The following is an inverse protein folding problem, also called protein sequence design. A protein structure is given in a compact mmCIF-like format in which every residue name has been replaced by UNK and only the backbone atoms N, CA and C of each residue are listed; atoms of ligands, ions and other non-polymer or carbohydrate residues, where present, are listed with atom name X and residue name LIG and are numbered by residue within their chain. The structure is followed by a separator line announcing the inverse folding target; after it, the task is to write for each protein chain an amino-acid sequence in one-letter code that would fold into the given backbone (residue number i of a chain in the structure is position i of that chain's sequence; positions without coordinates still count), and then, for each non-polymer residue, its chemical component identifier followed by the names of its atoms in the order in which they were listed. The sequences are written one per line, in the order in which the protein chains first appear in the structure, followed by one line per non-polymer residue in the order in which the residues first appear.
data_IF_247046790118
#
_entry.id   IF_247046790118
#
_cell.length_a   1.000
_cell.length_b   1.000
_cell.length_c   1.000
_cell.angle_alpha   90.00
_cell.angle_beta   90.00
_cell.angle_gamma   90.00
#
_symmetry.space_group_name_H-M   'P 1'
#
loop_
_entity.id
_entity.type
_entity.pdbx_description
1 polymer ?
#
# COMPACT_ATOMS: atom_id res chain seq x y z
N UNK A 1 27.41 -68.42 1.14
CA UNK A 1 26.68 -69.47 1.25
C UNK A 1 25.48 -69.55 1.29
N UNK A 2 25.01 -70.16 0.04
CA UNK A 2 24.81 -71.71 -0.48
C UNK A 2 24.13 -72.21 0.01
N UNK A 3 23.51 -73.33 -0.59
CA UNK A 3 22.08 -74.32 -0.41
C UNK A 3 20.73 -73.90 -0.25
N UNK A 4 20.12 -73.85 -1.43
CA UNK A 4 19.09 -75.22 -1.75
C UNK A 4 18.08 -75.89 -1.25
N UNK A 5 16.73 -75.60 -1.83
CA UNK A 5 16.44 -76.65 -3.26
C UNK A 5 15.88 -78.09 -3.01
N UNK A 6 14.86 -77.90 -3.03
CA UNK A 6 13.79 -79.16 -3.66
C UNK A 6 12.31 -79.01 -3.07
N UNK A 7 11.40 -78.98 -5.29
CA UNK A 7 11.85 -80.00 -6.06
C UNK A 7 11.33 -81.57 -6.54
N UNK A 8 10.19 -81.98 -6.50
CA UNK A 8 9.82 -82.90 -6.58
C UNK A 8 8.45 -82.91 -7.36
N UNK A 9 7.92 -82.79 -8.42
CA UNK A 9 7.28 -83.47 -9.45
C UNK A 9 6.55 -84.36 -9.13
N UNK A 10 5.46 -84.54 -9.91
CA UNK A 10 4.75 -85.09 -11.08
C UNK A 10 3.62 -84.44 -11.51
N UNK A 11 3.05 -84.33 -12.50
CA UNK A 11 3.33 -83.63 -14.36
C UNK A 11 2.65 -83.63 -15.14
N UNK A 12 1.96 -83.45 -16.29
CA UNK A 12 1.08 -82.56 -16.93
C UNK A 12 -0.06 -83.09 -18.14
N UNK A 13 -0.53 -82.27 -19.53
CA UNK A 13 -1.49 -82.28 -20.18
C UNK A 13 -2.59 -82.15 -19.71
N UNK A 14 -3.13 -80.92 -20.31
CA UNK A 14 -3.46 -80.44 -22.02
C UNK A 14 -2.65 -79.26 -22.47
N UNK A 15 -2.50 -79.21 -23.65
CA UNK A 15 -2.33 -77.93 -24.26
C UNK A 15 -3.56 -77.40 -25.55
N UNK A 16 -3.74 -76.11 -25.44
CA UNK A 16 -5.00 -75.78 -26.30
C UNK A 16 -5.51 -74.79 -25.90
N UNK A 17 -5.86 -73.52 -26.55
CA UNK A 17 -5.67 -72.86 -28.04
C UNK A 17 -4.76 -71.73 -27.90
N UNK A 18 -4.05 -71.42 -28.18
CA UNK A 18 -3.52 -70.03 -28.78
C UNK A 18 -4.55 -69.29 -29.38
N UNK A 19 -4.36 -67.74 -29.36
CA UNK A 19 -5.00 -66.76 -29.96
C UNK A 19 -5.17 -67.05 -31.54
N UNK A 20 -5.93 -67.25 -32.20
CA UNK A 20 -6.49 -66.85 -33.44
C UNK A 20 -7.08 -65.69 -34.01
N UNK A 21 -6.47 -65.05 -34.55
CA UNK A 21 -7.51 -63.38 -34.84
C UNK A 21 -8.86 -63.91 -35.44
N UNK A 22 -9.26 -62.50 -36.01
CA UNK A 22 -10.46 -62.81 -36.97
C UNK A 22 -10.73 -63.13 -37.98
N UNK A 23 -11.28 -64.08 -38.53
CA UNK A 23 -11.58 -64.44 -40.12
C UNK A 23 -11.22 -66.00 -40.62
N UNK A 24 -11.67 -66.88 -39.92
CA UNK A 24 -11.95 -68.48 -40.06
C UNK A 24 -13.17 -69.08 -40.45
N UNK A 25 -13.79 -69.11 -41.47
CA UNK A 25 -15.41 -69.40 -41.69
C UNK A 25 -15.81 -70.92 -40.92
N UNK A 26 -16.28 -71.29 -39.69
CA UNK A 26 -16.08 -73.32 -39.35
C UNK A 26 -17.22 -72.70 -38.18
N UNK A 27 -18.89 -72.33 -37.83
CA UNK A 27 -19.66 -72.50 -37.88
C UNK A 27 -20.51 -73.15 -38.11
N UNK A 28 -21.18 -74.74 -38.51
CA UNK A 28 -21.75 -75.20 -39.57
C UNK A 28 -23.31 -74.82 -39.00
N UNK A 29 -24.24 -74.87 -39.57
CA UNK A 29 -25.69 -74.53 -39.04
C UNK A 29 -26.08 -76.08 -38.09
N UNK A 30 -26.59 -76.30 -37.26
CA UNK A 30 -27.22 -77.72 -36.89
C UNK A 30 -27.34 -77.65 -35.31
N UNK A 31 -28.37 -76.91 -35.09
CA UNK A 31 -28.54 -76.55 -33.22
C UNK A 31 -30.12 -77.39 -32.95
N UNK A 32 -29.89 -79.03 -33.80
CA UNK A 32 -31.13 -79.69 -33.31
C UNK A 32 -30.54 -80.87 -32.76
N UNK A 33 -29.58 -81.49 -32.51
CA UNK A 33 -29.38 -82.51 -31.95
C UNK A 33 -28.40 -82.65 -30.12
N UNK A 34 -28.86 -81.53 -29.54
CA UNK A 34 -28.33 -80.84 -28.25
C UNK A 34 -29.76 -80.47 -27.24
N UNK A 35 -30.39 -81.16 -26.48
CA UNK A 35 -31.89 -80.87 -26.13
C UNK A 35 -31.09 -79.65 -25.24
N UNK A 36 -32.11 -79.25 -24.08
CA UNK A 36 -32.00 -77.83 -23.76
C UNK A 36 -31.53 -77.44 -22.07
N UNK A 37 -30.30 -78.59 -22.11
CA UNK A 37 -30.14 -78.98 -20.57
C UNK A 37 -28.54 -78.45 -20.36
N UNK A 38 -27.93 -77.49 -21.12
CA UNK A 38 -26.50 -77.22 -20.78
C UNK A 38 -26.10 -75.85 -21.11
N UNK A 39 -27.30 -74.96 -20.93
CA UNK A 39 -26.00 -73.36 -21.21
C UNK A 39 -25.79 -73.04 -19.94
N UNK A 40 -26.10 -73.46 -18.53
CA UNK A 40 -25.32 -73.03 -17.03
C UNK A 40 -24.24 -73.55 -17.08
N UNK A 41 -23.68 -74.24 -17.93
CA UNK A 41 -22.39 -74.81 -17.69
C UNK A 41 -21.14 -74.63 -18.31
N UNK A 42 -21.19 -73.42 -19.13
CA UNK A 42 -20.06 -72.52 -20.24
C UNK A 42 -20.07 -71.49 -19.49
N UNK A 43 -20.21 -70.56 -18.72
CA UNK A 43 -20.17 -69.32 -17.90
C UNK A 43 -19.15 -69.42 -17.14
N UNK A 44 -18.03 -69.93 -17.48
CA UNK A 44 -17.08 -69.73 -16.82
C UNK A 44 -16.43 -68.55 -16.12
N UNK A 45 -15.82 -68.69 -14.93
CA UNK A 45 -16.18 -67.20 -13.93
C UNK A 45 -14.73 -66.23 -14.38
N UNK A 46 -14.51 -66.31 -15.60
CA UNK A 46 -13.35 -65.06 -15.63
C UNK A 46 -13.81 -63.88 -16.89
N UNK A 47 -15.24 -63.95 -17.21
CA UNK A 47 -15.75 -62.90 -17.59
C UNK A 47 -16.14 -61.78 -16.45
N UNK A 48 -15.44 -61.20 -15.55
CA UNK A 48 -16.05 -60.25 -15.18
C UNK A 48 -16.54 -59.29 -15.76
N UNK A 49 -17.96 -58.88 -16.07
CA UNK A 49 -18.64 -57.99 -16.47
C UNK A 49 -19.00 -57.13 -15.49
N UNK A 50 -17.85 -56.15 -15.24
CA UNK A 50 -17.81 -54.97 -13.75
C UNK A 50 -19.14 -54.29 -13.80
N UNK A 51 -19.56 -54.81 -12.59
CA UNK A 51 -21.48 -54.08 -12.42
C UNK A 51 -21.05 -52.70 -12.17
N UNK A 52 -19.81 -52.59 -12.46
CA UNK A 52 -19.59 -50.64 -12.27
C UNK A 52 -19.13 -49.67 -13.70
N UNK A 53 -18.72 -50.77 -14.64
CA UNK A 53 -18.65 -50.31 -16.34
C UNK A 53 -19.85 -50.53 -16.95
N UNK A 54 -19.92 -49.83 -17.70
CA UNK A 54 -21.24 -49.22 -18.50
C UNK A 54 -20.49 -49.76 -20.26
N UNK A 55 -19.43 -49.82 -20.78
CA UNK A 55 -19.01 -49.87 -22.09
C UNK A 55 -19.18 -51.01 -22.88
N UNK A 56 -20.22 -51.07 -23.65
CA UNK A 56 -20.94 -52.13 -24.54
C UNK A 56 -19.97 -52.53 -25.57
N UNK A 57 -18.59 -52.00 -25.73
CA UNK A 57 -18.62 -52.10 -27.61
C UNK A 57 -17.78 -53.16 -27.66
N UNK A 58 -17.94 -54.45 -26.85
CA UNK A 58 -17.01 -55.79 -26.97
C UNK A 58 -18.01 -57.36 -27.29
N UNK A 59 -19.49 -56.91 -27.06
CA UNK A 59 -20.47 -58.06 -27.45
C UNK A 59 -20.68 -58.68 -29.00
N UNK A 60 -19.53 -58.65 -29.64
CA UNK A 60 -19.92 -59.73 -31.35
C UNK A 60 -19.75 -61.05 -31.32
N UNK A 61 -20.12 -61.89 -30.94
CA UNK A 61 -20.41 -63.20 -30.76
C UNK A 61 -21.07 -64.12 -30.73
N UNK A 62 -21.67 -64.83 -31.59
CA UNK A 62 -22.77 -65.58 -32.03
C UNK A 62 -23.53 -66.34 -30.70
N UNK A 63 -24.75 -65.55 -30.61
CA UNK A 63 -25.55 -66.29 -29.41
C UNK A 63 -26.93 -67.17 -30.23
N UNK A 64 -27.57 -68.38 -29.94
CA UNK A 64 -28.42 -68.96 -30.86
C UNK A 64 -29.92 -68.11 -30.02
N UNK A 65 -30.64 -68.56 -31.20
CA UNK A 65 -32.25 -67.81 -31.01
C UNK A 65 -32.40 -67.68 -29.72
N UNK A 66 -32.97 -68.73 -28.95
CA UNK A 66 -33.31 -68.85 -27.18
C UNK A 66 -32.50 -68.64 -26.19
N UNK A 67 -31.51 -68.83 -26.56
CA UNK A 67 -30.22 -68.09 -25.60
C UNK A 67 -30.22 -66.48 -25.94
N UNK A 68 -30.43 -65.74 -27.29
CA UNK A 68 -30.61 -64.94 -27.89
C UNK A 68 -31.65 -63.88 -27.17
N UNK A 69 -32.92 -64.79 -26.85
CA UNK A 69 -34.04 -64.38 -26.10
C UNK A 69 -33.26 -63.79 -24.64
N UNK A 70 -32.70 -65.13 -23.81
CA UNK A 70 -32.70 -64.90 -22.50
C UNK A 70 -31.20 -63.58 -22.86
N UNK A 71 -30.44 -63.98 -23.10
CA UNK A 71 -29.32 -63.00 -23.21
C UNK A 71 -29.76 -61.10 -23.47
N UNK A 72 -30.37 -61.21 -24.10
CA UNK A 72 -31.25 -59.67 -24.69
C UNK A 72 -32.51 -59.40 -23.45
N UNK A 73 -32.85 -60.41 -23.19
CA UNK A 73 -34.07 -59.99 -21.27
C UNK A 73 -32.84 -59.59 -20.29
N UNK A 74 -32.05 -59.83 -20.02
CA UNK A 74 -30.54 -59.73 -18.85
C UNK A 74 -29.99 -58.67 -19.86
N UNK A 75 -29.91 -58.19 -20.69
CA UNK A 75 -28.90 -57.44 -21.10
C UNK A 75 -29.67 -56.04 -21.65
N UNK A 76 -31.21 -56.43 -21.84
CA UNK A 76 -32.28 -55.09 -21.79
C UNK A 76 -32.57 -54.80 -20.30
N UNK A 77 -32.11 -55.53 -19.07
CA UNK A 77 -32.43 -54.92 -17.96
C UNK A 77 -30.91 -54.29 -17.62
N UNK A 78 -30.14 -54.99 -17.84
CA UNK A 78 -28.54 -54.00 -17.19
C UNK A 78 -28.34 -53.10 -18.01
N UNK A 79 -29.02 -52.67 -19.07
CA UNK A 79 -29.16 -51.46 -19.95
C UNK A 79 -30.43 -50.23 -19.34
N UNK A 80 -31.50 -51.08 -19.15
CA UNK A 80 -32.81 -50.33 -18.92
C UNK A 80 -32.34 -49.80 -16.96
N UNK A 81 -31.16 -50.64 -16.54
CA UNK A 81 -31.15 -50.00 -14.90
C UNK A 81 -29.76 -49.37 -15.69
N UNK A 82 -29.08 -49.16 -16.44
CA UNK A 82 -27.78 -48.20 -17.00
C UNK A 82 -28.63 -46.72 -17.36
N UNK A 83 -29.91 -47.25 -18.01
CA UNK A 83 -30.61 -45.98 -17.97
C UNK A 83 -31.06 -44.87 -16.96
N UNK A 84 -31.65 -45.61 -15.80
CA UNK A 84 -31.80 -45.22 -14.77
C UNK A 84 -30.46 -45.01 -13.84
N UNK A 85 -29.51 -45.45 -14.27
CA UNK A 85 -28.25 -45.01 -13.12
C UNK A 85 -27.95 -43.52 -13.15
N UNK A 86 -28.02 -42.60 -12.19
CA UNK A 86 -27.52 -41.64 -12.17
C UNK A 86 -26.21 -41.39 -12.85
N UNK A 87 -26.05 -39.88 -13.84
CA UNK A 87 -24.88 -39.45 -14.19
C UNK A 87 -24.57 -40.12 -16.23
N UNK A 88 -25.47 -40.91 -16.61
CA UNK A 88 -26.30 -41.36 -17.62
C UNK A 88 -27.55 -41.45 -17.91
N UNK A 89 -27.49 -40.94 -20.02
CA UNK A 89 -29.02 -40.63 -20.17
C UNK A 89 -28.89 -41.87 -21.67
N UNK A 90 -30.38 -41.74 -21.92
CA UNK A 90 -31.00 -42.65 -22.80
C UNK A 90 -30.74 -42.39 -23.78
N UNK A 91 -29.73 -42.60 -24.87
CA UNK A 91 -29.69 -42.57 -26.63
C UNK A 91 -30.12 -43.42 -27.36
N UNK A 92 -31.54 -43.82 -27.45
CA UNK A 92 -32.31 -44.93 -27.87
C UNK A 92 -31.58 -46.42 -27.22
N UNK A 93 -31.24 -46.68 -27.65
CA UNK A 93 -30.48 -48.22 -27.66
C UNK A 93 -29.84 -48.38 -26.17
N UNK A 94 -29.14 -47.53 -26.70
CA UNK A 94 -27.75 -47.24 -25.39
C UNK A 94 -27.78 -46.10 -24.45
N UNK A 95 -26.97 -46.03 -23.29
CA UNK A 95 -26.53 -45.40 -22.11
C UNK A 95 -25.40 -44.52 -22.00
N UNK A 96 -25.56 -43.16 -22.42
CA UNK A 96 -24.32 -42.44 -22.80
C UNK A 96 -24.10 -41.64 -21.12
N UNK A 97 -22.71 -41.92 -21.07
CA UNK A 97 -22.34 -40.61 -19.88
C UNK A 97 -22.19 -39.80 -20.21
N UNK A 98 -22.98 -38.95 -19.20
CA UNK A 98 -22.41 -37.80 -19.04
C UNK A 98 -20.94 -36.86 -19.34
N UNK A 99 -20.93 -35.84 -19.96
CA UNK A 99 -19.44 -35.36 -20.35
C UNK A 99 -19.52 -34.27 -18.98
N UNK A 100 -18.20 -34.00 -18.84
CA UNK A 100 -17.59 -32.97 -17.53
C UNK A 100 -18.18 -32.05 -17.76
N UNK A 101 -18.92 -31.17 -16.85
CA UNK A 101 -20.21 -29.57 -16.63
C UNK A 101 -21.21 -30.27 -16.90
N UNK A 102 -21.79 -31.40 -17.28
CA UNK A 102 -22.78 -31.59 -17.48
C UNK A 102 -23.28 -32.88 -16.42
N UNK A 103 -25.00 -33.34 -16.01
CA UNK A 103 -25.33 -33.69 -15.17
C UNK A 103 -26.57 -34.84 -15.69
N UNK A 104 -26.97 -35.79 -14.86
CA UNK A 104 -28.06 -36.13 -15.15
C UNK A 104 -28.48 -37.18 -13.93
N UNK A 105 -29.52 -36.73 -13.02
CA UNK A 105 -30.18 -37.46 -11.93
C UNK A 105 -30.47 -38.95 -11.53
N UNK A 106 -30.75 -39.32 -13.08
CA UNK A 106 -31.41 -40.62 -13.43
C UNK A 106 -32.25 -40.46 -13.24
N UNK A 107 -33.25 -41.11 -14.09
CA UNK A 107 -34.39 -41.65 -14.29
C UNK A 107 -35.05 -42.75 -13.27
N UNK A 108 -36.31 -42.75 -13.14
CA UNK A 108 -36.87 -43.96 -12.21
C UNK A 108 -37.06 -45.06 -13.67
N UNK A 109 -36.97 -46.36 -12.81
CA UNK A 109 -36.67 -47.44 -13.87
C UNK A 109 -38.35 -47.66 -14.50
N UNK A 110 -39.22 -46.66 -14.72
CA UNK A 110 -40.44 -46.97 -15.36
C UNK A 110 -40.45 -45.94 -16.43
N UNK A 111 -39.46 -45.41 -17.53
CA UNK A 111 -39.20 -44.58 -18.54
C UNK A 111 -39.95 -43.66 -18.76
N UNK A 112 -39.21 -42.46 -17.84
CA UNK A 112 -38.87 -41.15 -17.23
C UNK A 112 -37.50 -41.27 -17.41
N UNK A 113 -36.38 -42.07 -18.36
CA UNK A 113 -35.35 -41.51 -17.96
C UNK A 113 -35.03 -40.12 -18.82
N UNK A 114 -33.88 -39.21 -18.71
CA UNK A 114 -33.46 -38.22 -18.75
C UNK A 114 -32.64 -38.12 -20.11
N UNK A 115 -33.32 -37.35 -21.67
CA UNK A 115 -32.86 -38.07 -22.67
C UNK A 115 -31.49 -37.29 -23.69
N UNK A 116 -31.05 -35.80 -22.59
CA UNK A 116 -30.20 -34.94 -22.55
C UNK A 116 -29.00 -34.80 -21.46
N UNK A 117 -27.82 -34.69 -20.88
CA UNK A 117 -27.43 -35.00 -19.92
C UNK A 117 -28.03 -32.89 -19.75
N UNK A 118 -28.56 -32.55 -18.53
CA UNK A 118 -28.34 -31.01 -17.77
C UNK A 118 -27.20 -30.21 -17.75
N UNK A 119 -26.72 -29.40 -18.37
CA UNK A 119 -25.56 -28.54 -17.82
C UNK A 119 -25.30 -27.76 -16.81
N UNK A 120 -24.17 -27.47 -16.55
CA UNK A 120 -24.32 -26.99 -15.00
C UNK A 120 -24.48 -25.54 -14.87
N UNK A 121 -25.50 -25.05 -13.99
CA UNK A 121 -25.40 -23.20 -14.13
C UNK A 121 -24.03 -23.20 -13.44
N UNK A 122 -23.61 -21.78 -13.85
CA UNK A 122 -22.60 -21.11 -13.87
C UNK A 122 -22.42 -21.28 -11.85
N UNK A 123 -21.16 -20.77 -11.34
CA UNK A 123 -20.80 -21.44 -10.09
C UNK A 123 -20.82 -22.92 -9.85
N UNK A 124 -20.92 -23.47 -10.83
CA UNK A 124 -20.92 -25.08 -10.25
C UNK A 124 -20.27 -25.53 -11.58
N UNK A 125 -19.63 -26.98 -11.25
CA UNK A 125 -19.17 -28.04 -12.03
C UNK A 125 -19.68 -29.65 -11.93
N UNK A 126 -19.13 -30.31 -12.90
CA UNK A 126 -19.17 -31.70 -12.71
C UNK A 126 -18.29 -32.52 -13.30
N UNK A 127 -17.71 -33.54 -12.64
CA UNK A 127 -16.57 -34.48 -13.62
C UNK A 127 -17.83 -35.21 -14.44
N UNK A 128 -17.14 -36.37 -15.65
CA UNK A 128 -17.81 -36.68 -16.28
C UNK A 128 -18.51 -37.96 -15.77
N UNK A 129 -19.88 -38.10 -15.48
CA UNK A 129 -20.55 -39.07 -15.21
C UNK A 129 -21.26 -38.63 -14.12
N UNK A 130 -21.77 -37.83 -13.99
CA UNK A 130 -22.14 -37.12 -12.09
C UNK A 130 -23.67 -36.84 -12.31
N UNK A 131 -23.66 -37.47 -11.28
CA UNK A 131 -25.48 -37.25 -10.53
C UNK A 131 -26.13 -36.09 -10.50
N UNK A 132 -25.22 -35.17 -10.33
CA UNK A 132 -25.72 -33.33 -9.77
C UNK A 132 -24.39 -33.06 -9.87
N UNK A 133 -24.59 -31.71 -9.82
CA UNK A 133 -23.66 -30.42 -10.15
C UNK A 133 -22.99 -29.82 -8.57
N UNK A 134 -21.60 -30.06 -8.34
CA UNK A 134 -21.12 -29.56 -7.38
C UNK A 134 -20.61 -28.08 -7.56
N UNK A 135 -21.39 -27.55 -6.25
CA UNK A 135 -20.69 -25.69 -6.32
C UNK A 135 -19.40 -25.51 -5.97
N UNK A 136 -18.90 -24.38 -6.84
CA UNK A 136 -17.65 -23.97 -6.42
C UNK A 136 -17.55 -23.11 -5.70
N UNK A 137 -16.99 -23.29 -4.15
CA UNK A 137 -17.25 -22.71 -2.60
C UNK A 137 -15.49 -22.13 -3.12
N UNK A 138 -15.26 -20.91 -1.82
CA UNK A 138 -14.24 -21.45 -1.14
C UNK A 138 -13.34 -20.64 -2.31
N UNK A 139 -12.47 -19.43 -2.65
CA UNK A 139 -11.84 -18.61 -3.25
C UNK A 139 -11.56 -19.61 -4.84
N UNK A 140 -12.70 -20.23 -5.06
CA UNK A 140 -13.03 -21.18 -6.62
C UNK A 140 -14.39 -20.09 -6.99
N UNK A 141 -14.39 -20.33 -8.62
CA UNK A 141 -15.28 -19.63 -9.04
C UNK A 141 -15.76 -20.86 -10.27
N UNK A 142 -16.67 -20.43 -11.37
CA UNK A 142 -16.58 -21.08 -12.72
C UNK A 142 -17.65 -20.26 -13.34
N UNK A 143 -17.32 -19.89 -14.85
CA UNK A 143 -18.39 -18.83 -15.17
C UNK A 143 -18.78 -19.90 -16.31
N UNK A 144 -18.06 -21.14 -17.01
CA UNK A 144 -18.50 -21.70 -17.98
C UNK A 144 -19.61 -22.84 -17.71
N UNK A 145 -20.78 -23.10 -18.30
CA UNK A 145 -21.46 -24.34 -17.98
C UNK A 145 -21.03 -25.33 -18.19
N UNK A 146 -20.07 -26.06 -19.28
CA UNK A 146 -19.73 -27.01 -19.46
C UNK A 146 -18.54 -27.61 -18.90
N UNK A 147 -17.90 -27.58 -17.80
CA UNK A 147 -16.56 -27.38 -17.03
C UNK A 147 -16.40 -28.43 -15.95
N UNK A 148 -15.37 -29.02 -16.57
CA UNK A 148 -15.23 -30.45 -15.26
C UNK A 148 -14.52 -30.00 -13.69
N UNK A 149 -14.29 -28.62 -13.56
CA UNK A 149 -14.01 -28.53 -12.21
C UNK A 149 -14.05 -26.78 -12.31
N UNK A 150 -13.65 -26.18 -10.87
CA UNK A 150 -13.87 -25.07 -10.87
C UNK A 150 -12.24 -24.47 -11.19
N UNK A 151 -12.68 -23.51 -10.99
CA UNK A 151 -11.07 -22.30 -11.59
C UNK A 151 -11.22 -21.58 -9.73
N UNK A 152 -9.34 -22.05 -9.29
CA UNK A 152 -9.17 -20.48 -8.24
C UNK A 152 -9.63 -19.59 -8.80
N UNK A 153 -9.98 -18.27 -7.87
CA UNK A 153 -9.01 -16.99 -7.83
C UNK A 153 -8.19 -16.62 -7.49
N UNK A 154 -7.64 -15.88 -8.78
CA UNK A 154 -6.27 -15.19 -9.21
C UNK A 154 -6.19 -14.60 -7.82
N UNK A 155 -4.87 -13.58 -7.55
CA UNK A 155 -4.47 -13.38 -6.33
C UNK A 155 -4.96 -11.57 -6.25
N UNK A 156 -5.55 -11.03 -5.41
CA UNK A 156 -6.23 -9.72 -5.32
C UNK A 156 -7.71 -10.46 -5.59
N UNK A 157 -8.20 -11.57 -5.79
CA UNK A 157 -9.45 -11.65 -5.33
C UNK A 157 -10.12 -12.69 -4.78
N UNK A 158 -11.30 -12.97 -4.71
CA UNK A 158 -11.54 -13.67 -3.28
C UNK A 158 -13.25 -14.36 -3.86
N UNK A 159 -13.59 -15.26 -3.14
CA UNK A 159 -15.61 -15.92 -3.40
C UNK A 159 -15.56 -16.11 -1.80
N UNK A 160 -15.96 -16.07 -0.97
CA UNK A 160 -16.49 -15.87 0.25
C UNK A 160 -16.96 -17.23 1.14
N UNK A 161 -16.91 -17.73 2.12
CA UNK A 161 -17.36 -19.12 2.21
C UNK A 161 -18.79 -18.65 2.51
N UNK A 162 -19.83 -18.87 1.65
CA UNK A 162 -21.08 -18.51 1.41
C UNK A 162 -21.73 -20.35 0.80
N UNK A 163 -22.91 -21.38 1.05
CA UNK A 163 -23.68 -22.15 0.65
C UNK A 163 -23.89 -22.13 -0.53
N UNK A 164 -24.06 -20.67 -1.33
CA UNK A 164 -24.17 -20.43 -3.05
C UNK A 164 -23.17 -20.81 -3.96
N UNK A 165 -23.39 -21.21 -4.89
CA UNK A 165 -22.45 -21.16 -6.06
C UNK A 165 -21.54 -19.78 -6.53
N UNK A 166 -20.62 -19.83 -6.83
CA UNK A 166 -19.55 -18.54 -7.20
C UNK A 166 -19.23 -18.74 -8.68
N UNK A 167 -19.94 -17.93 -9.79
CA UNK A 167 -19.94 -18.02 -11.18
C UNK A 167 -18.52 -16.81 -11.35
N UNK A 168 -18.01 -15.70 -10.25
CA UNK A 168 -17.03 -15.51 -10.74
C UNK A 168 -16.53 -14.68 -8.97
N UNK A 169 -15.09 -14.44 -9.48
CA UNK A 169 -14.66 -13.97 -8.30
C UNK A 169 -14.57 -12.06 -7.79
N UNK A 170 -15.08 -12.08 -6.59
CA UNK A 170 -14.82 -10.64 -6.12
C UNK A 170 -13.50 -10.19 -6.33
N UNK A 171 -13.09 -9.07 -6.39
CA UNK A 171 -11.86 -8.02 -6.14
C UNK A 171 -11.47 -7.98 -4.63
N UNK A 172 -10.32 -7.86 -4.17
CA UNK A 172 -10.05 -7.01 -2.86
C UNK A 172 -10.56 -5.52 -2.93
N UNK A 173 -10.85 -5.18 -1.77
CA UNK A 173 -11.09 -3.70 -1.94
C UNK A 173 -9.73 -3.08 -1.90
N UNK A 174 -9.49 -1.92 -2.19
CA UNK A 174 -8.04 -1.10 -2.05
C UNK A 174 -7.25 -1.10 -0.65
N UNK A 175 -6.20 -1.55 -0.82
CA UNK A 175 -5.21 -1.16 0.66
C UNK A 175 -5.91 -2.80 1.33
N UNK A 176 -6.57 -4.01 0.56
CA UNK A 176 -6.39 -5.44 0.61
C UNK A 176 -6.15 -6.02 0.14
N UNK A 177 -5.34 -7.38 0.07
CA UNK A 177 -5.02 -8.64 -0.97
C UNK A 177 -5.50 -9.88 -0.65
N UNK A 178 -5.46 -10.59 -1.26
CA UNK A 178 -5.96 -12.46 -1.12
C UNK A 178 -4.91 -12.71 -1.69
N UNK A 179 -4.33 -14.08 -1.18
CA UNK A 179 -3.84 -15.44 -2.17
C UNK A 179 -4.67 -15.65 -2.85
N UNK A 180 -4.13 -16.80 -4.10
CA UNK A 180 -5.05 -17.49 -5.03
C UNK A 180 -5.67 -18.47 -4.19
N UNK A 181 -7.10 -18.85 -4.98
CA UNK A 181 -7.87 -19.34 -4.13
C UNK A 181 -8.24 -19.23 -2.50
N UNK A 182 -8.03 -17.77 -2.33
CA UNK A 182 -8.54 -17.78 -0.53
C UNK A 182 -9.92 -17.47 -0.80
N UNK A 183 -10.77 -17.25 0.29
CA UNK A 183 -11.82 -16.97 0.87
C UNK A 183 -12.40 -15.84 1.16
N UNK A 184 -10.94 -14.98 1.27
CA UNK A 184 -11.31 -13.51 1.68
C UNK A 184 -10.01 -12.45 1.83
N UNK A 185 -10.34 -11.24 1.51
CA UNK A 185 -9.08 -10.13 1.43
C UNK A 185 -8.72 -10.28 3.19
N UNK A 186 -7.49 -9.56 3.02
CA UNK A 186 -6.44 -9.64 4.58
C UNK A 186 -6.14 -8.31 3.68
N UNK A 187 -6.10 -7.30 4.88
CA UNK A 187 -5.92 -6.11 4.88
C UNK A 187 -4.37 -5.64 4.85
N UNK A 188 -3.80 -5.06 4.44
CA UNK A 188 -2.37 -4.57 4.13
C UNK A 188 -2.02 -4.29 5.47
N UNK A 189 -0.84 -4.90 6.09
CA UNK A 189 -0.67 -4.54 8.11
C UNK A 189 0.13 -3.15 7.61
N UNK A 190 0.05 -1.82 8.34
CA UNK A 190 0.46 -0.75 8.65
C UNK A 190 1.86 -0.73 8.17
N UNK A 191 2.60 0.43 7.77
CA UNK A 191 3.38 0.61 6.53
C UNK A 191 3.57 0.16 5.52
N UNK A 192 2.29 -0.55 5.39
CA UNK A 192 1.85 -1.21 3.44
C UNK A 192 0.80 -0.76 2.90
N UNK A 193 0.81 -0.35 1.56
CA UNK A 193 -0.48 -0.38 1.15
C UNK A 193 -0.55 -1.50 -0.37
N UNK A 194 -1.90 -1.22 -0.50
CA UNK A 194 -2.33 -2.29 -1.92
C UNK A 194 -3.12 -0.97 -2.77
N UNK A 195 -2.66 -0.73 -4.01
CA UNK A 195 -3.51 -0.62 -5.01
C UNK A 195 -3.66 -1.60 -6.02
N UNK A 196 -3.60 -2.82 -5.64
CA UNK A 196 -3.69 -4.43 -6.74
C UNK A 196 -4.07 -5.08 -6.08
N UNK A 197 -2.92 -6.54 -6.35
CA UNK A 197 -2.71 -7.36 -5.35
C UNK A 197 -1.92 -8.32 -4.77
N UNK A 198 -0.87 -7.40 -4.18
CA UNK A 198 -0.02 -7.29 -3.66
C UNK A 198 0.21 -5.88 -2.23
N UNK A 199 0.75 -6.43 -1.40
CA UNK A 199 1.06 -5.27 -0.56
C UNK A 199 2.74 -4.55 -0.50
N UNK A 200 2.19 -3.74 -1.08
CA UNK A 200 3.75 -2.65 -1.51
C UNK A 200 4.32 -2.28 -0.05
N UNK A 201 5.25 -2.50 0.34
CA UNK A 201 5.86 -0.99 1.62
C UNK A 201 5.77 -0.14 1.37
N UNK A 202 5.34 0.74 1.94
CA UNK A 202 5.60 2.85 1.87
C UNK A 202 6.77 2.96 1.42
N UNK A 203 7.16 4.06 0.56
CA UNK A 203 8.61 4.33 0.41
C UNK A 203 8.67 4.93 1.10
N UNK A 204 9.99 5.68 1.61
CA UNK A 204 10.69 6.65 2.51
C UNK A 204 10.16 7.74 2.20
N UNK A 205 9.79 8.41 3.28
CA UNK A 205 9.34 10.02 3.23
C UNK A 205 7.82 9.44 3.25
N UNK A 206 7.04 8.34 3.22
CA UNK A 206 6.06 7.79 3.67
C UNK A 206 5.40 6.88 4.24
N UNK A 207 3.77 6.43 4.90
CA UNK A 207 3.80 6.12 6.05
C UNK A 207 2.29 5.58 5.59
N UNK A 208 1.49 4.41 6.70
CA UNK A 208 0.40 4.06 6.96
C UNK A 208 0.47 3.67 8.22
N UNK A 209 -0.47 4.85 9.15
CA UNK A 209 -0.14 4.10 10.50
C UNK A 209 -1.70 3.23 10.88
N UNK A 210 -2.30 2.74 9.80
CA UNK A 210 -3.55 1.79 10.03
C UNK A 210 -3.47 0.97 8.85
N UNK A 211 -4.21 -0.47 9.55
CA UNK A 211 -3.91 -1.37 8.23
C UNK A 211 -5.15 -1.48 7.23
N UNK A 212 -5.03 -1.53 6.11
CA UNK A 212 -5.98 -1.31 4.94
C UNK A 212 -5.87 -0.23 4.40
N UNK A 213 -4.58 0.45 4.46
CA UNK A 213 -4.00 1.78 3.71
C UNK A 213 -4.35 1.38 2.42
N UNK A 214 -4.92 2.45 1.15
CA UNK A 214 -4.92 2.04 -0.54
C UNK A 214 -3.88 3.44 -1.09
N UNK A 215 -3.26 4.16 0.07
CA UNK A 215 -2.29 5.00 0.03
C UNK A 215 -1.49 5.49 0.82
N UNK A 216 0.00 5.21 0.56
CA UNK A 216 0.99 5.91 1.86
C UNK A 216 0.88 7.49 2.30
N UNK A 217 0.56 7.93 2.97
CA UNK A 217 0.40 9.65 3.15
C UNK A 217 1.78 10.01 3.83
N UNK A 218 1.99 11.51 2.99
CA UNK A 218 3.29 12.31 3.89
C UNK A 218 2.86 13.02 4.69
N UNK A 219 2.68 13.14 6.05
CA UNK A 219 2.83 14.02 7.25
C UNK A 219 3.58 14.97 7.34
N UNK A 220 3.38 16.59 6.85
CA UNK A 220 4.14 17.68 7.11
C UNK A 220 4.62 18.21 7.88
N UNK A 221 6.23 17.92 8.59
CA UNK A 221 6.55 18.13 9.34
C UNK A 221 7.22 16.81 9.86
N UNK A 222 7.02 15.37 9.80
CA UNK A 222 7.44 14.52 9.75
C UNK A 222 8.23 13.69 8.71
N UNK A 223 8.95 12.61 8.93
CA UNK A 223 9.37 12.13 7.97
C UNK A 223 9.93 10.52 8.16
N UNK A 224 10.23 9.54 7.36
CA UNK A 224 10.15 8.58 7.22
C UNK A 224 11.76 7.74 6.95
N UNK A 225 12.45 7.50 7.00
CA UNK A 225 13.87 7.34 6.57
C UNK A 225 14.25 5.77 6.29
N UNK A 226 12.95 4.99 6.71
CA UNK A 226 13.02 3.56 6.27
C UNK A 226 11.64 3.65 5.05
N UNK A 227 11.76 1.61 4.68
CA UNK A 227 10.67 1.91 4.05
C UNK A 227 9.59 1.18 5.03
N UNK A 228 8.28 0.71 4.36
CA UNK A 228 7.74 0.35 5.27
C UNK A 228 7.47 0.32 6.69
N UNK A 229 7.72 1.61 7.29
CA UNK A 229 7.63 2.35 8.48
C UNK A 229 6.04 2.56 9.25
N UNK A 230 5.92 2.36 10.41
CA UNK A 230 4.67 2.72 10.76
C UNK A 230 4.40 4.18 11.38
N UNK A 231 5.40 4.20 11.86
CA UNK A 231 5.40 5.62 13.00
C UNK A 231 6.52 6.34 12.54
N UNK A 232 5.96 7.61 12.12
CA UNK A 232 7.09 8.78 11.09
C UNK A 232 7.69 9.45 12.35
N UNK A 233 8.66 9.67 12.16
CA UNK A 233 9.73 10.23 12.71
C UNK A 233 9.19 12.04 12.84
N UNK A 234 8.86 12.72 14.15
CA UNK A 234 8.69 13.67 14.55
C UNK A 234 9.83 15.00 14.01
N UNK A 235 10.06 15.57 13.25
CA UNK A 235 10.93 16.88 12.88
C UNK A 235 11.42 18.09 14.27
N UNK A 236 12.19 18.02 14.88
CA UNK A 236 12.19 18.79 16.00
C UNK A 236 12.28 20.33 15.97
N UNK A 237 11.93 21.01 16.74
CA UNK A 237 12.61 22.39 16.08
C UNK A 237 13.48 23.00 15.91
N UNK A 238 14.02 23.87 15.11
CA UNK A 238 14.88 24.06 14.09
C UNK A 238 15.01 23.17 13.10
N UNK A 239 14.39 22.55 13.12
CA UNK A 239 14.12 22.05 11.25
C UNK A 239 12.82 21.45 10.89
N UNK A 240 13.03 21.35 9.77
CA UNK A 240 11.67 20.74 9.11
C UNK A 240 11.95 19.51 8.40
N UNK A 241 10.58 18.89 8.22
CA UNK A 241 10.64 17.81 7.25
C UNK A 241 11.12 18.17 5.34
N UNK A 242 11.63 17.28 4.76
CA UNK A 242 11.87 17.79 3.68
C UNK A 242 11.71 16.21 3.09
N UNK A 243 10.42 16.83 1.90
CA UNK A 243 9.79 15.26 1.22
C UNK A 243 10.61 15.01 0.03
N UNK A 244 11.66 15.64 -0.22
CA UNK A 244 12.56 15.40 -1.44
C UNK A 244 13.65 14.46 -0.69
N UNK A 245 14.26 14.50 0.44
CA UNK A 245 15.10 13.68 1.11
C UNK A 245 15.28 13.01 1.89
N UNK A 246 13.41 13.02 2.71
CA UNK A 246 12.84 11.99 3.56
C UNK A 246 13.99 12.48 4.79
N UNK A 247 14.18 13.46 5.04
CA UNK A 247 14.84 13.87 6.36
C UNK A 247 14.82 15.36 6.97
N UNK A 248 14.79 15.51 7.89
CA UNK A 248 14.55 16.60 9.11
C UNK A 248 15.68 17.59 8.60
N UNK A 249 15.90 18.72 7.58
CA UNK A 249 16.94 19.41 7.39
C UNK A 249 16.56 20.46 7.93
N UNK A 250 17.74 21.26 9.00
CA UNK A 250 17.89 22.53 9.66
C UNK A 250 17.35 23.76 8.79
N UNK A 251 16.49 24.09 9.66
CA UNK A 251 16.28 25.93 9.04
C UNK A 251 17.42 26.77 8.62
N UNK A 252 17.84 27.26 7.30
CA UNK A 252 18.63 27.71 6.75
C UNK A 252 18.62 29.38 8.31
N UNK A 253 19.79 30.03 7.99
CA UNK A 253 19.88 31.62 8.60
C UNK A 253 18.89 32.51 8.37
N UNK A 254 18.45 33.05 9.47
CA UNK A 254 17.56 34.46 9.02
C UNK A 254 15.93 33.55 8.94
N UNK A 255 15.87 31.70 9.63
CA UNK A 255 14.79 31.27 9.38
C UNK A 255 14.75 30.07 11.14
N UNK A 256 13.18 30.39 11.50
CA UNK A 256 13.08 29.24 12.45
C UNK A 256 11.98 28.00 12.00
N UNK A 257 12.29 27.33 12.92
CA UNK A 257 10.63 26.33 12.80
C UNK A 257 10.68 25.72 14.47
N UNK A 258 9.02 26.23 14.71
CA UNK A 258 8.96 25.20 16.19
C UNK A 258 8.50 23.60 15.90
N UNK A 259 9.10 23.09 15.00
CA UNK A 259 8.98 21.88 14.64
C UNK A 259 7.77 21.71 14.28
N UNK A 260 7.48 19.87 13.64
CA UNK A 260 6.16 19.32 13.20
C UNK A 260 5.76 20.42 11.69
N UNK A 261 6.63 20.94 11.24
CA UNK A 261 6.46 21.23 9.69
C UNK A 261 7.23 21.14 8.46
N UNK A 262 7.10 21.26 7.51
CA UNK A 262 7.33 21.23 5.72
C UNK A 262 8.11 22.31 5.77
N UNK A 263 8.03 23.11 5.98
CA UNK A 263 8.77 24.69 5.87
C UNK A 263 9.45 25.46 7.25
N UNK A 264 10.41 26.19 6.90
CA UNK A 264 10.74 27.18 7.89
C UNK A 264 10.06 28.59 7.92
N UNK A 265 9.82 29.05 8.52
CA UNK A 265 9.76 31.02 8.81
C UNK A 265 10.32 31.95 8.72
N UNK A 266 10.15 32.48 8.17
CA UNK A 266 11.80 34.13 8.10
C UNK A 266 11.10 34.69 9.47
N UNK A 267 12.44 35.27 10.15
CA UNK A 267 12.73 36.03 11.18
C UNK A 267 12.07 37.22 10.95
N UNK A 268 11.24 38.18 11.97
CA UNK A 268 11.10 39.36 11.50
C UNK A 268 12.06 40.46 11.40
N UNK A 269 11.49 41.89 10.58
CA UNK A 269 12.35 43.05 10.89
C UNK A 269 13.45 42.86 12.16
N UNK A 270 14.56 43.18 12.35
CA UNK A 270 15.33 43.32 13.81
C UNK A 270 15.35 42.43 14.62
N UNK A 271 14.75 41.09 13.73
CA UNK A 271 15.37 39.51 14.13
C UNK A 271 16.44 38.89 13.56
N UNK A 272 17.32 37.98 14.19
CA UNK A 272 18.23 37.57 14.07
C UNK A 272 18.31 35.87 13.79
N UNK A 273 18.56 34.62 13.28
CA UNK A 273 18.71 33.32 14.29
C UNK A 273 19.97 32.86 13.13
N UNK A 274 20.03 31.60 13.69
CA UNK A 274 21.59 30.70 13.48
C UNK A 274 20.80 29.45 12.44
N UNK A 275 21.85 29.00 11.62
CA UNK A 275 21.27 27.61 11.06
C UNK A 275 20.68 26.69 12.60
N UNK A 276 19.92 25.76 12.17
CA UNK A 276 18.78 25.13 13.15
C UNK A 276 18.36 25.98 14.13
N UNK A 277 17.82 26.75 14.15
CA UNK A 277 16.95 27.75 15.32
C UNK A 277 15.96 27.50 15.10
N UNK A 278 15.19 27.35 16.75
CA UNK A 278 13.86 27.26 16.90
C UNK A 278 12.94 28.06 17.01
N UNK A 279 13.71 29.79 17.08
CA UNK A 279 12.77 31.03 17.36
C UNK A 279 14.20 32.05 16.75
N UNK A 280 13.72 33.52 16.29
CA UNK A 280 14.52 34.61 16.29
C UNK A 280 14.56 35.04 17.53
N UNK A 281 16.10 35.67 17.73
CA UNK A 281 16.09 36.34 18.31
C UNK A 281 16.49 38.08 18.37
N UNK A 282 15.48 38.85 18.88
CA UNK A 282 15.09 40.40 19.07
C UNK A 282 16.59 41.11 18.71
N UNK A 283 17.39 42.07 17.95
CA UNK A 283 18.34 42.54 18.87
C UNK A 283 17.82 43.61 19.41
N UNK A 284 18.77 44.07 20.48
CA UNK A 284 18.25 44.69 21.68
C UNK A 284 18.97 46.50 21.29
N UNK A 285 18.00 47.61 21.83
CA UNK A 285 17.96 49.03 21.04
C UNK A 285 20.03 49.05 21.06
N UNK A 286 20.31 50.44 20.10
CA UNK A 286 21.62 50.04 19.65
C UNK A 286 22.29 49.17 19.10
N UNK A 287 21.45 48.09 18.52
CA UNK A 287 22.37 47.06 17.77
C UNK A 287 20.93 46.47 17.00
N UNK A 288 21.79 46.38 15.57
CA UNK A 288 20.50 45.95 14.26
C UNK A 288 21.44 44.46 13.79
N UNK A 289 20.37 43.94 12.98
CA UNK A 289 20.86 42.50 12.23
C UNK A 289 21.89 42.54 11.41
N UNK A 290 23.17 41.92 11.46
CA UNK A 290 23.92 41.83 10.47
C UNK A 290 24.42 40.50 9.80
N UNK A 291 23.92 39.97 9.29
CA UNK A 291 23.68 38.37 8.93
C UNK A 291 23.25 37.60 9.58
N UNK A 292 23.57 37.08 10.37
CA UNK A 292 22.68 36.08 11.65
C UNK A 292 23.17 36.77 13.12
N UNK A 293 23.88 37.62 13.03
CA UNK A 293 24.30 38.61 14.37
C UNK A 293 23.65 39.61 14.69
N UNK A 294 23.33 40.41 15.95
CA UNK A 294 23.09 41.61 15.95
C UNK A 294 24.40 42.21 16.37
N UNK A 295 24.85 43.26 16.04
CA UNK A 295 25.88 44.16 15.57
C UNK A 295 25.50 45.38 16.32
N UNK A 296 26.15 45.51 17.48
CA UNK A 296 25.85 47.69 17.95
C UNK A 296 26.26 48.03 17.04
N UNK A 297 25.56 49.50 16.87
CA UNK A 297 25.42 50.59 16.45
C UNK A 297 27.34 51.10 16.98
N UNK A 298 27.76 51.96 16.49
CA UNK A 298 29.22 53.22 16.42
C UNK A 298 28.47 53.79 17.11
N UNK A 299 29.41 54.74 17.87
CA UNK A 299 28.87 56.11 17.79
C UNK A 299 28.72 56.80 16.84
N UNK A 300 27.86 58.58 17.66
CA UNK A 300 27.41 58.57 16.21
C UNK A 300 26.35 58.44 15.92
N UNK A 301 25.88 57.55 16.08
CA UNK A 301 24.64 56.71 15.86
C UNK A 301 23.83 55.98 16.50
N UNK A 302 22.45 55.57 16.00
CA UNK A 302 21.49 55.06 16.97
C UNK A 302 20.42 53.97 16.05
N UNK A 303 20.10 53.17 17.16
CA UNK A 303 19.20 52.54 16.82
C UNK A 303 18.01 51.98 18.07
N UNK A 304 17.04 52.39 17.04
CA UNK A 304 15.75 51.99 18.15
C UNK A 304 14.88 50.00 17.78
N UNK A 305 14.19 50.24 18.62
CA UNK A 305 13.60 48.86 18.51
C UNK A 305 13.11 48.11 17.43
N UNK A 306 13.63 46.81 16.52
CA UNK A 306 13.70 46.54 15.65
C UNK A 306 13.61 47.22 14.57
N UNK A 307 14.55 48.40 14.60
CA UNK A 307 15.80 48.59 13.46
C UNK A 307 16.59 47.62 13.11
N UNK A 308 16.72 47.90 11.20
CA UNK A 308 17.77 46.83 10.38
C UNK A 308 18.88 47.97 10.10
N UNK A 309 18.78 49.59 10.53
CA UNK A 309 20.01 49.94 10.58
C UNK A 309 19.82 51.47 11.26
N UNK A 310 21.24 51.00 11.57
CA UNK A 310 21.85 52.33 12.17
C UNK A 310 22.06 53.60 12.42
N UNK A 311 20.81 54.41 12.03
CA UNK A 311 20.40 55.93 12.17
C UNK A 311 21.83 57.05 12.56
N UNK A 312 21.94 57.70 12.08
CA UNK A 312 23.16 58.61 11.60
C UNK A 312 21.89 60.07 13.03
N UNK A 313 23.01 60.50 13.51
CA UNK A 313 22.65 61.61 14.61
C UNK A 313 23.12 62.92 14.53
N UNK A 314 22.67 63.10 13.26
CA UNK A 314 22.60 64.20 12.69
C UNK A 314 21.85 65.14 12.93
N UNK A 315 20.92 65.67 13.32
CA UNK A 315 20.70 66.74 13.97
C UNK A 315 21.19 67.78 14.82
N UNK A 316 20.86 68.99 14.70
CA UNK A 316 21.45 69.67 15.49
C UNK A 316 21.67 69.56 17.10
N UNK A 317 23.02 69.80 17.72
CA UNK A 317 23.53 69.18 19.20
C UNK A 317 23.05 67.86 19.08
N UNK A 318 22.60 66.71 17.86
CA UNK A 318 22.71 65.58 18.64
C UNK A 318 23.97 64.52 18.78
N UNK A 319 23.98 63.56 19.42
CA UNK A 319 25.26 63.06 20.00
C UNK A 319 24.48 61.32 20.18
N UNK A 320 25.70 60.84 20.21
CA UNK A 320 25.64 58.88 20.90
C UNK A 320 26.95 58.23 20.80
N UNK A 321 26.73 57.72 22.06
CA UNK A 321 27.83 56.30 22.37
C UNK A 321 27.39 55.03 21.89
N UNK A 322 28.30 54.55 21.39
CA UNK A 322 28.43 53.24 20.73
C UNK A 322 27.22 52.12 21.21
N UNK A 323 26.40 51.66 20.63
CA UNK A 323 25.47 50.97 21.39
C UNK A 323 23.92 51.70 22.22
N UNK A 324 23.99 52.95 21.66
CA UNK A 324 22.83 54.06 21.63
C UNK A 324 21.62 53.52 21.11
N UNK A 325 20.66 53.72 21.88
CA UNK A 325 18.59 53.07 21.61
C UNK A 325 18.58 54.52 21.08
N UNK A 326 18.57 55.39 20.88
CA UNK A 326 18.06 56.59 20.59
C UNK A 326 19.59 57.90 20.38
N UNK A 327 19.15 59.09 19.50
CA UNK A 327 20.46 60.16 19.43
C UNK A 327 20.23 60.92 21.36
N UNK A 328 20.94 61.21 21.55
CA UNK A 328 21.14 62.06 22.59
C UNK A 328 21.08 63.50 22.40
N UNK A 329 20.17 64.67 22.87
CA UNK A 329 21.14 65.96 22.62
C UNK A 329 21.81 66.91 23.71
N UNK A 330 22.73 67.35 22.88
CA UNK A 330 23.43 68.47 24.17
C UNK A 330 22.70 69.42 24.87
N UNK A 331 22.77 69.13 26.28
CA UNK A 331 22.22 70.37 27.06
C UNK A 331 22.78 71.72 26.56
N UNK A 332 21.27 72.63 27.48
CA UNK A 332 22.41 73.96 27.48
C UNK A 332 23.34 74.47 28.14
N UNK A 333 24.66 75.26 27.61
CA UNK A 333 25.94 75.52 27.90
C UNK A 333 27.25 74.38 27.78
N UNK A 334 26.48 73.10 26.63
CA UNK A 334 27.06 72.07 25.90
C UNK A 334 27.17 72.42 24.11
N UNK A 335 28.27 71.41 23.89
CA UNK A 335 28.33 71.38 22.38
C UNK A 335 28.57 69.69 22.23
N UNK A 336 28.44 69.77 21.01
CA UNK A 336 29.30 68.29 20.27
C UNK A 336 31.01 68.30 20.47
N UNK A 337 31.93 67.44 21.17
CA UNK A 337 33.27 67.74 21.38
C UNK A 337 33.93 67.50 19.45
N UNK A 338 33.46 66.80 19.13
CA UNK A 338 34.04 66.06 17.86
C UNK A 338 33.54 65.49 16.60
N UNK A 339 33.95 65.01 15.33
CA UNK A 339 33.26 64.98 14.24
C UNK A 339 32.67 63.51 14.45
N UNK A 340 33.07 63.01 14.58
CA UNK A 340 32.19 61.12 15.33
C UNK A 340 30.83 61.68 16.24
N UNK A 341 30.82 62.48 16.73
CA UNK A 341 29.55 62.63 17.53
C UNK A 341 29.39 62.01 18.70
N UNK A 342 30.29 61.20 19.21
CA UNK A 342 30.43 60.15 20.33
C UNK A 342 30.10 61.23 22.14
N UNK A 343 30.43 62.31 22.01
CA UNK A 343 30.59 62.71 23.17
C UNK A 343 30.11 64.71 23.16
N UNK A 344 30.42 65.13 23.93
CA UNK A 344 29.76 66.36 23.86
C UNK A 344 30.68 67.31 25.38
N UNK A 345 31.11 68.63 24.71
CA UNK A 345 32.07 69.34 25.77
C UNK A 345 31.22 70.57 25.85
N UNK A 346 31.61 71.12 27.39
CA UNK A 346 31.00 72.62 28.02
C UNK A 346 32.03 73.20 27.15
N UNK A 347 30.45 74.24 27.39
CA UNK A 347 31.12 75.60 26.17
C UNK A 347 32.27 76.40 26.86
N UNK A 348 33.31 76.82 26.33
CA UNK A 348 34.73 77.68 26.73
C UNK A 348 33.87 78.83 27.46
N UNK A 349 34.94 79.75 27.95
CA UNK A 349 34.62 80.83 28.58
C UNK A 349 34.39 81.84 27.42
N UNK A 350 33.46 82.87 27.70
CA UNK A 350 32.99 83.90 26.86
C UNK A 350 31.87 83.41 25.41
N UNK A 351 31.68 81.78 25.57
CA UNK A 351 30.98 81.12 24.79
C UNK A 351 29.53 80.51 25.49
N UNK A 352 28.29 80.39 25.09
CA UNK A 352 27.10 79.84 25.59
C UNK A 352 26.51 78.95 24.50
N UNK A 353 25.43 78.45 24.66
CA UNK A 353 24.69 77.25 24.39
C UNK A 353 23.39 77.39 24.83
N UNK A 354 22.49 77.61 24.06
CA UNK A 354 20.78 77.33 24.45
C UNK A 354 20.53 75.78 24.65
N UNK A 355 21.59 75.15 24.01
CA UNK A 355 21.41 73.52 24.00
C UNK A 355 20.81 73.11 22.94
N UNK A 356 20.64 71.65 22.23
CA UNK A 356 20.59 71.70 20.63
C UNK A 356 21.46 72.00 19.47
N UNK A 357 22.43 72.40 19.94
CA UNK A 357 23.42 73.13 19.42
C UNK A 357 24.89 72.41 18.82
N UNK A 358 25.62 72.35 17.52
CA UNK A 358 26.74 71.19 17.56
C UNK A 358 27.88 72.36 17.80
N UNK A 359 28.14 74.08 17.86
CA UNK A 359 28.98 74.78 18.40
C UNK A 359 28.52 76.05 18.95
N UNK A 360 28.92 76.50 20.15
CA UNK A 360 28.59 77.27 21.20
C UNK A 360 28.79 78.52 20.34
N UNK A 361 27.63 79.65 20.99
CA UNK A 361 27.51 81.16 20.11
C UNK A 361 28.38 82.01 21.08
N UNK A 362 28.95 82.60 20.56
CA UNK A 362 30.10 83.71 21.03
C UNK A 362 29.03 84.64 21.75
N UNK A 363 29.72 85.26 23.64
CA UNK A 363 29.15 86.21 23.65
C UNK A 363 29.52 87.65 23.20
N UNK A 364 28.68 88.64 23.08
CA UNK A 364 28.28 90.08 22.58
C UNK A 364 27.99 91.36 23.28
N UNK A 365 28.59 92.48 22.90
CA UNK A 365 27.77 93.94 23.73
C UNK A 365 28.13 93.70 24.84
N UNK A 366 29.36 93.44 25.19
CA UNK A 366 29.75 93.76 26.72
C UNK A 366 28.98 92.88 27.62
N UNK A 367 28.86 91.54 27.11
CA UNK A 367 28.38 90.41 27.90
C UNK A 367 29.68 89.16 28.37
N UNK A 368 29.97 88.64 28.72
CA UNK A 368 30.15 87.37 29.53
C UNK A 368 29.67 86.56 30.01
N UNK A 369 30.67 84.87 29.74
CA UNK A 369 30.12 83.58 30.23
C UNK A 369 31.02 82.91 30.52
N UNK A 370 30.55 82.29 31.93
CA UNK A 370 31.39 81.76 32.40
C UNK A 370 31.67 79.62 31.44
N UNK A 371 32.41 79.06 31.75
CA UNK A 371 32.21 77.51 31.16
C UNK A 371 31.23 76.75 31.33
N UNK A 372 30.89 76.56 30.08
CA UNK A 372 29.26 75.96 30.16
C UNK A 372 27.76 76.79 30.69
N UNK A 373 28.30 77.99 30.53
CA UNK A 373 26.96 78.82 30.47
C UNK A 373 25.74 78.36 29.06
N UNK A 374 25.24 78.67 29.61
CA UNK A 374 23.62 77.95 28.85
C UNK A 374 23.32 79.89 28.14
N UNK A 375 24.00 81.06 28.68
CA UNK A 375 23.37 82.13 28.00
C UNK A 375 24.40 83.38 28.64
N UNK A 376 24.69 84.67 27.98
CA UNK A 376 25.78 85.40 28.63
C UNK A 376 24.84 86.27 29.27
N UNK A 377 25.96 86.78 30.35
CA UNK A 377 25.42 87.32 31.73
C UNK A 377 26.07 89.02 31.54
N UNK A 378 25.11 90.02 31.46
CA UNK A 378 25.61 91.34 31.44
C UNK A 378 26.76 92.10 32.57
N UNK A 379 28.19 93.02 32.49
CA UNK A 379 28.73 93.21 33.34
C UNK A 379 27.57 94.39 33.86
N UNK A 380 27.67 94.10 35.09
CA UNK A 380 27.47 95.16 36.40
C UNK A 380 28.42 96.18 36.75
N UNK A 381 28.12 97.49 36.62
CA UNK A 381 29.31 98.32 37.07
C UNK A 381 29.87 98.43 37.84
N UNK A 382 30.87 98.04 37.72
CA UNK A 382 31.82 98.37 39.34
C UNK A 382 32.53 97.13 39.82
N UNK A 383 31.56 95.85 39.24
CA UNK A 383 32.15 94.45 39.60
C UNK A 383 33.53 94.02 38.19
N UNK A 384 34.82 93.68 39.00
CA UNK A 384 35.69 92.70 38.27
C UNK A 384 35.46 91.13 38.58
N UNK A 385 35.38 90.36 37.29
CA UNK A 385 35.17 88.96 37.35
C UNK A 385 36.83 88.22 36.99
#
# INVERSE_FOLDING_TARGET
MAFTLLVSIFAPVAQGCKNRGAGEAGCGNNCDDYGTANCESYLGPEYDCNPYDCDCSWFFGCCCSTCYEKCRDTFYKQCSDCRAKPGYVSTGTDASKCAAGKYSSGGTSNGSGQSDCSACAAGKYSPAGASSCTNCYNGQYQSDTTQGSCEYCQAGKFTPNTNTPHSACTNCASGSVSAAGSSSCSACLAGKYSATSTCTNCDAGKFSSDPGCSICEASKGYVSNERGTKNCQYCPPGTRADDSTNACMPCAAGKFSFGGKDYCTNCAQGEVSTEGSSSCVRCSPGSVPSGVTCVDCEAGKAAPFNSTLCEECDGPGQYSKSKAALCSIASAGQRISDEERDSIDPCPQDYFSPGGADTCSKCENATFSERGAASCFSCTPGVMF
#
